data_IF_354185157121
#
_entry.id   IF_354185157121
#
_cell.length_a   1.000
_cell.length_b   1.000
_cell.length_c   1.000
_cell.angle_alpha   90.00
_cell.angle_beta   90.00
_cell.angle_gamma   90.00
#
_symmetry.space_group_name_H-M   'P 1'
#
loop_
_entity.id
_entity.type
_entity.pdbx_description
1 polymer ?
#
# COMPACT_ATOMS: atom_id res chain seq x y z
N UNK A 1 -42.63 -7.43 50.60
CA UNK A 1 -42.18 -9.14 49.74
C UNK A 1 -41.51 -8.64 48.29
N UNK A 2 -40.44 -9.56 47.99
CA UNK A 2 -39.54 -8.90 47.04
C UNK A 2 -39.52 -7.78 45.74
N UNK A 3 -38.57 -6.93 45.96
CA UNK A 3 -38.72 -5.96 45.12
C UNK A 3 -38.34 -6.41 43.42
N UNK A 4 -39.44 -5.96 42.55
CA UNK A 4 -38.90 -6.18 40.70
C UNK A 4 -38.75 -4.67 39.99
N UNK A 5 -37.96 -4.33 39.22
CA UNK A 5 -38.01 -3.04 38.47
C UNK A 5 -37.81 -1.86 38.47
N UNK A 6 -36.57 -0.91 38.73
CA UNK A 6 -35.66 -0.61 38.31
C UNK A 6 -35.75 -0.67 36.98
N UNK A 7 -35.23 0.55 36.42
CA UNK A 7 -34.19 1.36 35.16
C UNK A 7 -35.38 1.09 34.05
N UNK A 8 -35.22 2.45 32.95
CA UNK A 8 -34.51 3.78 32.43
C UNK A 8 -35.20 4.51 32.21
N UNK A 9 -34.40 5.70 32.28
CA UNK A 9 -35.26 7.04 31.58
C UNK A 9 -34.92 7.06 29.96
N UNK A 10 -36.51 7.44 29.50
CA UNK A 10 -35.92 7.51 28.21
C UNK A 10 -35.71 9.23 28.06
N UNK A 11 -34.22 9.72 28.15
CA UNK A 11 -34.34 11.54 27.83
C UNK A 11 -33.35 11.54 26.83
N UNK A 12 -34.54 12.26 25.65
CA UNK A 12 -34.40 12.43 24.20
C UNK A 12 -34.61 13.90 24.08
N UNK A 13 -33.31 14.35 24.24
CA UNK A 13 -33.00 15.95 24.03
C UNK A 13 -31.81 16.62 23.65
N UNK A 14 -31.67 16.44 22.05
CA UNK A 14 -30.75 17.62 21.84
C UNK A 14 -31.08 18.63 20.57
N UNK A 15 -30.71 20.07 21.53
CA UNK A 15 -30.72 20.81 21.23
C UNK A 15 -29.19 21.88 21.42
N UNK A 16 -28.66 22.45 20.06
CA UNK A 16 -29.24 23.12 19.38
C UNK A 16 -27.66 24.23 18.43
N UNK A 17 -27.68 23.69 16.75
CA UNK A 17 -26.83 24.91 16.10
C UNK A 17 -25.36 24.88 16.41
N UNK A 18 -24.79 25.56 15.22
CA UNK A 18 -23.32 25.84 15.21
C UNK A 18 -22.88 26.42 14.16
N UNK A 19 -23.70 26.69 12.96
CA UNK A 19 -23.20 27.21 11.37
C UNK A 19 -22.87 28.71 11.24
N UNK A 20 -21.20 29.21 11.81
CA UNK A 20 -21.38 30.68 11.07
C UNK A 20 -19.90 30.23 10.34
N UNK A 21 -19.56 30.64 8.64
CA UNK A 21 -18.81 31.03 7.82
C UNK A 21 -18.89 32.20 8.22
N UNK A 22 -17.56 32.50 8.27
CA UNK A 22 -16.66 34.00 8.87
C UNK A 22 -16.12 33.93 7.13
N UNK A 23 -16.31 35.26 6.63
CA UNK A 23 -15.65 35.62 5.66
C UNK A 23 -14.99 36.80 6.28
N UNK A 24 -13.52 36.80 5.99
CA UNK A 24 -12.86 38.00 6.18
C UNK A 24 -12.20 38.50 4.76
N UNK A 25 -12.13 40.09 4.73
CA UNK A 25 -12.09 40.82 4.23
C UNK A 25 -11.41 41.29 3.30
N UNK A 26 -11.44 41.65 2.15
CA UNK A 26 -10.05 42.06 0.89
C UNK A 26 -9.82 43.28 1.29
N UNK A 27 -8.67 43.88 1.58
CA UNK A 27 -8.30 45.55 1.25
C UNK A 27 -6.39 45.10 0.81
N UNK A 28 -6.09 45.42 -0.12
CA UNK A 28 -5.14 46.14 -0.51
C UNK A 28 -4.61 47.00 -0.17
N UNK A 29 -2.95 47.31 -0.18
CA UNK A 29 -2.39 48.27 -0.98
C UNK A 29 -1.16 47.60 -1.69
N UNK A 30 -1.52 48.46 -3.10
CA UNK A 30 -0.48 48.80 -4.33
C UNK A 30 1.00 49.60 -3.77
N UNK A 31 1.65 49.61 -4.17
CA UNK A 31 3.21 49.99 -4.12
C UNK A 31 4.35 50.18 -5.64
N UNK A 32 3.97 51.07 -6.11
CA UNK A 32 4.92 51.17 -7.75
C UNK A 32 6.23 50.97 -7.51
N UNK A 33 6.51 50.30 -8.64
CA UNK A 33 7.79 49.93 -9.34
C UNK A 33 8.73 50.85 -8.98
N UNK A 34 10.35 50.41 -9.05
CA UNK A 34 11.34 50.87 -9.73
C UNK A 34 12.44 50.04 -10.38
N UNK A 35 12.57 50.04 -11.78
CA UNK A 35 13.46 49.39 -12.50
C UNK A 35 14.85 49.59 -11.91
N UNK A 36 16.07 48.77 -12.20
CA UNK A 36 17.11 49.18 -12.18
C UNK A 36 17.94 48.11 -12.71
N UNK A 37 18.60 47.52 -13.51
CA UNK A 37 19.64 46.73 -14.37
C UNK A 37 21.18 47.09 -13.46
N UNK A 38 21.50 45.49 -12.88
CA UNK A 38 23.06 45.61 -12.58
C UNK A 38 23.23 44.31 -12.66
N UNK A 39 24.21 43.77 -13.36
CA UNK A 39 24.99 42.63 -14.01
C UNK A 39 25.98 41.79 -12.69
N UNK A 40 26.00 40.98 -12.48
CA UNK A 40 26.83 40.23 -11.62
C UNK A 40 28.05 39.76 -12.53
N UNK A 41 29.12 40.71 -12.13
CA UNK A 41 30.23 40.17 -13.17
C UNK A 41 31.19 39.02 -11.86
N UNK A 42 32.03 38.29 -12.73
CA UNK A 42 33.03 38.13 -12.62
C UNK A 42 33.87 38.31 -11.38
N UNK A 43 34.86 38.28 -10.25
CA UNK A 43 35.82 38.62 -10.07
C UNK A 43 36.57 37.53 -9.32
N UNK A 44 37.91 36.88 -9.56
CA UNK A 44 38.84 35.89 -9.46
C UNK A 44 39.69 36.78 -8.42
N UNK A 45 40.17 36.14 -7.06
CA UNK A 45 41.28 36.75 -6.64
C UNK A 45 41.36 35.35 -6.11
N UNK A 46 42.47 34.44 -6.32
CA UNK A 46 43.71 34.52 -6.47
C UNK A 46 44.47 33.51 -5.04
N UNK A 47 45.83 33.12 -5.31
CA UNK A 47 45.98 32.18 -4.56
C UNK A 47 46.64 32.01 -3.52
N UNK A 48 46.49 31.22 -2.41
CA UNK A 48 47.41 31.06 -0.99
C UNK A 48 47.11 31.07 0.14
N UNK A 49 46.63 29.61 0.78
CA UNK A 49 47.58 29.60 1.92
C UNK A 49 47.88 27.73 1.82
N UNK A 50 48.99 27.27 2.21
CA UNK A 50 48.98 25.84 2.98
C UNK A 50 49.09 25.75 3.97
N UNK A 51 48.29 25.10 5.00
CA UNK A 51 48.65 24.66 6.54
C UNK A 51 48.00 23.40 6.73
N UNK A 52 48.47 22.60 7.20
CA UNK A 52 48.74 21.45 7.36
C UNK A 52 48.00 20.71 7.98
N UNK A 53 47.84 18.76 8.15
CA UNK A 53 47.58 17.52 8.91
C UNK A 53 46.30 17.85 9.72
N UNK A 54 45.52 16.61 9.05
CA UNK A 54 45.03 15.77 10.19
C UNK A 54 44.08 16.21 11.28
N UNK A 55 43.05 15.96 11.03
CA UNK A 55 41.80 15.69 11.59
C UNK A 55 41.11 14.75 10.45
N UNK A 56 40.80 13.44 10.63
CA UNK A 56 39.98 12.73 9.87
C UNK A 56 38.52 12.55 10.61
N UNK A 57 38.00 13.58 10.12
CA UNK A 57 36.70 13.74 10.90
C UNK A 57 35.64 13.46 9.30
N UNK A 58 35.39 12.08 9.15
CA UNK A 58 34.70 11.61 8.06
C UNK A 58 33.05 11.73 8.50
N UNK A 59 32.85 13.41 8.87
CA UNK A 59 31.15 13.17 9.59
C UNK A 59 30.50 12.81 8.47
N UNK A 60 29.87 11.32 8.67
CA UNK A 60 29.15 11.20 7.85
C UNK A 60 27.72 11.68 7.44
N UNK A 61 27.61 12.92 6.60
CA UNK A 61 26.51 13.50 5.93
C UNK A 61 26.05 12.34 5.07
N UNK A 62 25.24 11.68 5.71
CA UNK A 62 23.72 11.31 5.38
C UNK A 62 23.75 11.99 4.76
N UNK A 63 23.53 12.49 3.33
CA UNK A 63 23.02 13.74 2.24
C UNK A 63 21.79 13.64 3.00
N UNK A 64 20.96 13.90 2.70
CA UNK A 64 19.12 14.46 2.80
C UNK A 64 18.95 13.88 1.29
N UNK A 65 19.22 12.90 0.97
CA UNK A 65 18.99 12.38 -0.27
C UNK A 65 17.47 12.76 -0.91
N UNK A 66 16.88 14.05 -1.31
CA UNK A 66 15.63 14.38 -2.02
C UNK A 66 15.07 13.45 -2.31
N UNK A 67 14.03 12.56 -1.89
CA UNK A 67 13.57 11.48 -2.11
C UNK A 67 12.73 12.41 -3.49
N UNK A 68 13.12 11.86 -4.58
CA UNK A 68 12.43 12.49 -5.81
C UNK A 68 11.36 11.70 -5.79
N UNK A 69 10.13 12.99 -5.76
CA UNK A 69 8.75 12.29 -5.80
C UNK A 69 8.41 11.81 -6.85
N UNK A 70 9.29 11.14 -7.59
CA UNK A 70 8.96 11.11 -9.50
C UNK A 70 9.58 9.19 -9.43
N UNK A 71 10.55 8.92 -9.14
CA UNK A 71 11.15 7.74 -8.99
C UNK A 71 10.74 6.26 -8.18
N UNK A 72 9.73 5.66 -8.57
CA UNK A 72 9.23 4.20 -7.87
C UNK A 72 10.36 3.40 -7.62
N UNK A 73 10.91 2.69 -7.01
CA UNK A 73 11.79 1.27 -7.42
C UNK A 73 10.88 0.27 -8.30
N UNK A 74 11.92 -0.95 -8.49
CA UNK A 74 11.78 -1.88 -9.71
C UNK A 74 11.27 -3.17 -8.33
N UNK A 75 10.60 -3.79 -8.85
CA UNK A 75 10.32 -5.43 -8.57
C UNK A 75 11.93 -6.35 -8.27
N UNK A 76 12.14 -5.86 -8.83
CA UNK A 76 13.75 -6.63 -8.82
C UNK A 76 14.50 -6.09 -7.74
N UNK A 77 14.80 -4.98 -6.90
CA UNK A 77 14.68 -4.00 -5.90
C UNK A 77 14.07 -4.72 -4.74
N UNK A 78 12.38 -4.65 -4.96
CA UNK A 78 11.98 -5.17 -3.78
C UNK A 78 12.06 -6.67 -3.81
N UNK A 79 12.51 -7.42 -4.86
CA UNK A 79 13.10 -8.99 -4.48
C UNK A 79 14.03 -8.91 -3.53
N UNK A 80 15.12 -7.96 -3.99
CA UNK A 80 16.39 -7.94 -3.17
C UNK A 80 16.37 -7.72 -1.96
N UNK A 81 15.58 -6.27 -1.48
CA UNK A 81 15.46 -6.07 -0.30
C UNK A 81 14.51 -7.32 0.48
N UNK A 82 13.27 -7.91 0.28
CA UNK A 82 12.89 -9.16 0.68
C UNK A 82 13.97 -10.61 0.96
N UNK A 83 14.89 -10.74 -0.24
CA UNK A 83 16.11 -11.45 0.03
C UNK A 83 17.03 -11.04 1.19
N UNK A 84 17.46 -9.94 1.00
CA UNK A 84 18.26 -9.23 2.31
C UNK A 84 17.54 -9.33 3.90
N UNK A 85 16.73 -9.12 4.09
CA UNK A 85 15.66 -9.40 5.20
C UNK A 85 15.94 -10.32 6.17
N UNK A 86 15.98 -10.58 7.30
CA UNK A 86 16.46 -10.97 8.17
C UNK A 86 14.96 -12.33 8.14
N UNK A 87 14.69 -13.80 8.47
CA UNK A 87 14.12 -14.42 8.78
C UNK A 87 13.04 -14.10 9.89
N UNK A 88 11.79 -13.75 10.00
CA UNK A 88 10.68 -13.29 10.63
C UNK A 88 10.69 -11.85 11.02
N UNK A 89 11.72 -10.90 10.24
CA UNK A 89 12.31 -9.68 10.72
C UNK A 89 10.23 -8.63 9.92
N UNK A 90 10.40 -7.45 10.05
CA UNK A 90 9.88 -6.32 9.08
C UNK A 90 10.71 -5.96 8.15
N UNK A 91 10.14 -5.89 7.21
CA UNK A 91 10.59 -5.11 5.57
C UNK A 91 9.30 -4.00 5.96
N UNK A 92 9.60 -2.65 6.09
CA UNK A 92 8.75 -1.21 5.70
C UNK A 92 9.32 -0.87 4.32
N UNK A 93 8.54 -0.44 3.65
CA UNK A 93 8.60 0.55 2.51
C UNK A 93 9.10 1.59 2.94
N UNK A 94 9.90 2.27 2.35
CA UNK A 94 10.04 3.88 1.71
C UNK A 94 9.93 4.63 0.67
N UNK A 95 9.64 3.56 -0.23
CA UNK A 95 8.96 4.11 -1.58
C UNK A 95 8.09 3.24 -2.44
N UNK A 96 7.58 3.85 -3.46
CA UNK A 96 6.66 3.11 -4.14
C UNK A 96 7.55 1.76 -4.76
N UNK A 97 6.91 0.78 -5.57
CA UNK A 97 7.13 -0.33 -6.33
C UNK A 97 6.61 -0.52 -7.64
N UNK A 98 7.45 -0.60 -8.98
CA UNK A 98 6.86 -0.48 -10.17
C UNK A 98 7.43 -1.90 -10.56
N UNK A 99 6.62 -2.49 -11.76
CA UNK A 99 7.22 -3.95 -12.12
C UNK A 99 7.45 -3.53 -13.43
N UNK A 100 8.92 -3.86 -13.87
CA UNK A 100 9.75 -3.57 -14.73
C UNK A 100 9.07 -4.30 -15.96
N UNK A 101 9.82 -3.92 -17.12
CA UNK A 101 9.82 -5.11 -18.45
C UNK A 101 10.60 -6.47 -18.29
N UNK A 102 10.04 -7.48 -18.50
CA UNK A 102 10.36 -8.51 -18.07
C UNK A 102 10.75 -9.19 -17.37
N UNK A 103 10.43 -8.50 -16.13
CA UNK A 103 10.00 -9.80 -14.93
C UNK A 103 9.58 -10.36 -14.87
N UNK A 104 9.80 -11.49 -14.02
CA UNK A 104 9.06 -12.93 -13.81
C UNK A 104 7.48 -12.65 -13.63
N UNK A 105 6.72 -13.36 -14.56
CA UNK A 105 4.89 -13.07 -14.56
C UNK A 105 4.52 -14.05 -13.05
N UNK A 106 5.18 -15.08 -12.48
CA UNK A 106 5.04 -15.49 -11.54
C UNK A 106 5.08 -14.50 -10.30
N UNK A 107 5.86 -13.53 -10.54
CA UNK A 107 5.22 -12.53 -9.16
C UNK A 107 6.56 -12.73 -8.13
N UNK A 108 6.79 -11.56 -7.36
CA UNK A 108 8.20 -11.38 -6.12
C UNK A 108 7.71 -12.36 -5.70
N UNK A 109 8.75 -13.55 -4.99
CA UNK A 109 8.64 -14.07 -4.64
C UNK A 109 8.75 -14.47 -2.54
N UNK A 110 8.20 -14.45 -2.19
CA UNK A 110 8.40 -14.71 -0.49
C UNK A 110 8.42 -16.21 -0.04
N UNK A 111 9.41 -16.53 -0.25
CA UNK A 111 9.86 -17.54 0.48
C UNK A 111 10.44 -18.32 1.80
N UNK A 112 10.21 -17.20 2.75
CA UNK A 112 11.07 -17.03 4.28
C UNK A 112 9.41 -16.48 4.63
N UNK A 113 9.72 -16.32 6.35
CA UNK A 113 8.16 -15.26 7.53
C UNK A 113 9.01 -14.30 7.24
N UNK A 114 8.12 -13.30 7.06
CA UNK A 114 8.36 -12.23 7.01
C UNK A 114 7.10 -11.29 7.21
N UNK A 115 7.11 -9.79 7.77
CA UNK A 115 6.35 -8.82 7.99
C UNK A 115 6.58 -7.79 6.82
N UNK A 116 5.82 -7.57 5.65
CA UNK A 116 5.76 -6.72 4.77
C UNK A 116 5.16 -4.99 5.47
N UNK A 117 5.54 -4.15 5.82
CA UNK A 117 4.32 -3.24 6.38
C UNK A 117 4.97 -1.65 5.08
N UNK A 118 3.98 -1.83 4.34
CA UNK A 118 4.03 -0.74 2.92
C UNK A 118 3.77 0.74 3.44
N UNK A 119 3.77 0.87 4.85
CA UNK A 119 4.03 2.26 5.04
C UNK A 119 2.61 3.26 4.53
N UNK A 120 1.55 2.62 3.58
CA UNK A 120 0.79 3.53 2.79
C UNK A 120 1.73 3.48 1.48
N UNK A 121 2.62 2.94 0.86
CA UNK A 121 3.07 3.16 -1.05
C UNK A 121 2.31 2.40 -1.30
N UNK A 122 2.64 2.18 -2.74
CA UNK A 122 2.45 1.46 -3.53
C UNK A 122 3.29 0.55 -4.45
N UNK A 123 2.44 -0.61 -4.45
CA UNK A 123 3.45 -1.94 -5.00
C UNK A 123 2.19 -2.01 -6.86
N UNK A 124 3.31 -1.50 -7.84
CA UNK A 124 2.57 -1.45 -9.08
C UNK A 124 2.83 -2.79 -9.93
N UNK A 125 2.04 -3.91 -10.47
CA UNK A 125 2.67 -4.59 -11.47
C UNK A 125 2.01 -3.57 -12.84
N UNK A 126 1.72 -2.80 -13.13
CA UNK A 126 1.41 -2.28 -14.43
C UNK A 126 0.76 -3.05 -15.07
N UNK A 127 0.23 -4.04 -14.87
CA UNK A 127 -0.56 -5.21 -16.29
C UNK A 127 0.43 -6.26 -16.25
N UNK A 128 1.79 -6.27 -15.66
CA UNK A 128 2.66 -7.30 -16.43
C UNK A 128 3.05 -8.70 -15.92
N UNK A 129 3.40 -8.87 -14.42
CA UNK A 129 3.09 -9.72 -13.38
C UNK A 129 1.87 -9.63 -12.05
N UNK A 130 2.07 -10.86 -11.57
CA UNK A 130 1.81 -11.15 -9.94
C UNK A 130 2.44 -10.40 -9.45
N UNK A 131 2.27 -9.30 -8.31
CA UNK A 131 3.12 -9.36 -7.27
C UNK A 131 3.55 -10.12 -6.44
N UNK A 132 3.19 -10.75 -5.92
CA UNK A 132 3.08 -11.03 -4.50
C UNK A 132 2.98 -13.04 -5.10
N UNK A 133 3.82 -13.89 -4.82
CA UNK A 133 4.20 -15.49 -4.84
C UNK A 133 4.69 -15.73 -3.70
N UNK A 134 3.47 -16.53 -2.80
CA UNK A 134 4.09 -16.82 -1.56
C UNK A 134 4.26 -18.28 -0.88
N UNK A 135 4.92 -18.76 -0.96
CA UNK A 135 4.92 -20.32 -0.67
C UNK A 135 5.02 -20.55 0.63
N UNK A 136 5.71 -19.77 1.27
CA UNK A 136 6.05 -19.28 2.82
C UNK A 136 4.71 -19.37 3.73
N UNK A 137 5.16 -19.57 4.79
CA UNK A 137 3.88 -19.73 5.81
C UNK A 137 4.13 -18.73 7.11
N UNK A 138 3.24 -17.76 7.55
CA UNK A 138 2.85 -16.60 8.40
C UNK A 138 3.82 -15.55 8.10
N UNK A 139 2.97 -15.22 6.57
CA UNK A 139 3.40 -14.11 6.22
C UNK A 139 2.54 -13.04 6.43
N UNK A 140 2.95 -12.08 6.88
CA UNK A 140 2.01 -11.00 7.16
C UNK A 140 2.20 -9.57 6.28
N UNK A 141 0.91 -9.42 5.04
CA UNK A 141 0.94 -8.17 4.62
C UNK A 141 0.55 -7.14 5.18
N UNK A 142 0.82 -5.56 5.34
CA UNK A 142 0.02 -4.89 6.09
C UNK A 142 0.21 -3.21 5.57
N UNK A 143 -0.84 -2.53 5.90
CA UNK A 143 -0.70 -1.01 4.68
C UNK A 143 0.15 -0.97 3.53
N UNK A 144 -0.51 -1.84 2.45
CA UNK A 144 0.03 -1.62 1.43
C UNK A 144 -1.16 -1.30 0.14
N UNK A 145 -0.54 -0.41 -0.79
CA UNK A 145 -1.60 -0.29 -1.94
C UNK A 145 -0.92 -1.47 -2.98
N UNK A 146 -2.14 -2.38 -3.80
CA UNK A 146 -1.54 -3.08 -4.47
C UNK A 146 -2.54 -2.99 -5.58
N UNK A 147 -1.42 -3.12 -6.91
CA UNK A 147 -2.17 -1.80 -8.00
C UNK A 147 -2.31 -2.79 -9.25
N UNK A 148 -3.12 -3.33 -10.55
CA UNK A 148 -2.36 -3.67 -11.84
C UNK A 148 -1.62 -5.11 -11.86
N UNK A 149 -1.86 -5.83 -10.83
CA UNK A 149 -1.56 -7.25 -10.91
C UNK A 149 -2.34 -8.20 -11.55
N UNK A 150 -1.53 -8.79 -12.14
CA UNK A 150 -2.15 -9.46 -13.84
C UNK A 150 -1.27 -10.92 -13.62
N UNK A 151 -2.27 -11.98 -13.71
CA UNK A 151 -1.78 -13.46 -13.91
C UNK A 151 -3.29 -13.84 -14.86
N UNK A 152 -3.01 -15.14 -15.42
CA UNK A 152 -3.85 -16.62 -15.95
C UNK A 152 -4.08 -17.71 -15.06
N UNK A 153 -3.37 -17.20 -13.62
CA UNK A 153 -3.63 -18.49 -12.54
C UNK A 153 -4.20 -17.74 -11.31
N UNK A 154 -4.04 -18.33 -10.31
CA UNK A 154 -4.61 -17.55 -9.17
C UNK A 154 -3.87 -16.11 -8.39
N UNK A 155 -5.12 -15.67 -8.00
CA UNK A 155 -4.35 -14.24 -7.00
C UNK A 155 -3.05 -13.28 -8.15
N UNK A 156 -4.61 -12.68 -8.43
CA UNK A 156 -3.64 -11.24 -9.33
C UNK A 156 -2.49 -10.02 -9.13
N UNK A 157 -3.21 -9.80 -7.51
CA UNK A 157 -1.81 -9.29 -6.45
C UNK A 157 -0.90 -10.61 -6.20
N UNK A 158 -2.18 -11.39 -5.31
CA UNK A 158 -1.13 -12.12 -3.48
C UNK A 158 -1.84 -13.43 -3.97
N UNK A 159 -0.89 -14.32 -4.38
CA UNK A 159 -0.85 -15.97 -4.44
C UNK A 159 -0.28 -16.53 -2.69
N UNK A 160 -1.20 -17.18 -2.04
CA UNK A 160 -0.97 -17.21 -1.12
C UNK A 160 -0.80 -19.10 -0.84
N UNK A 161 0.08 -19.84 -0.87
CA UNK A 161 -0.09 -21.24 -1.01
C UNK A 161 -1.07 -21.78 0.05
N UNK A 162 -0.49 -21.29 1.24
CA UNK A 162 -0.51 -22.21 2.39
C UNK A 162 -1.66 -20.87 3.32
N UNK A 163 -0.48 -19.97 4.46
CA UNK A 163 -0.89 -19.57 5.64
C UNK A 163 -0.73 -18.17 5.44
N UNK A 164 -1.33 -16.96 5.37
CA UNK A 164 -1.69 -15.66 4.84
C UNK A 164 -2.00 -14.64 5.97
N UNK A 165 -1.67 -13.77 6.25
CA UNK A 165 -2.85 -12.87 6.71
C UNK A 165 -2.18 -11.32 5.89
N UNK A 166 -3.17 -10.76 5.51
CA UNK A 166 -3.67 -9.20 4.69
C UNK A 166 -4.41 -8.20 5.48
N UNK A 167 -3.47 -7.18 6.38
CA UNK A 167 -4.66 -5.70 7.29
C UNK A 167 -4.20 -4.83 6.99
N UNK A 168 -5.61 -3.81 6.34
CA UNK A 168 -5.62 -2.86 6.67
C UNK A 168 -4.54 -2.41 4.75
N UNK A 169 -4.85 -3.12 3.69
CA UNK A 169 -4.26 -2.68 2.63
C UNK A 169 -5.27 -2.64 1.56
N UNK A 170 -5.30 -2.05 0.52
CA UNK A 170 -6.29 -1.33 -0.55
C UNK A 170 -5.13 -2.21 -1.86
N UNK A 171 -6.54 -3.19 -2.72
CA UNK A 171 -6.16 -3.74 -4.16
C UNK A 171 -7.19 -3.10 -5.01
N UNK A 172 -6.79 -2.44 -5.94
CA UNK A 172 -7.14 -1.86 -7.11
C UNK A 172 -6.50 -2.43 -8.44
N UNK A 173 -7.76 -2.53 -9.33
CA UNK A 173 -7.80 -3.23 -10.48
C UNK A 173 -7.02 -4.75 -10.98
N UNK A 174 -6.64 -5.39 -9.80
CA UNK A 174 -5.97 -6.74 -10.19
C UNK A 174 -6.77 -8.09 -10.39
N UNK A 175 -6.13 -8.32 -11.48
CA UNK A 175 -6.84 -9.53 -12.50
C UNK A 175 -6.51 -10.71 -11.92
N UNK A 176 -6.93 -11.85 -12.61
CA UNK A 176 -6.37 -13.03 -12.44
C UNK A 176 -7.34 -13.88 -13.82
N UNK A 177 -7.07 -13.89 -15.09
CA UNK A 177 -7.55 -13.65 -16.11
C UNK A 177 -8.26 -15.09 -16.48
N UNK A 178 -7.29 -15.85 -16.63
CA UNK A 178 -7.24 -17.46 -17.48
C UNK A 178 -8.23 -18.46 -16.59
N UNK A 179 -8.47 -19.97 -17.03
CA UNK A 179 -9.09 -20.53 -16.49
C UNK A 179 -9.18 -21.60 -15.35
N UNK A 180 -7.84 -21.04 -14.72
CA UNK A 180 -7.26 -21.14 -13.37
C UNK A 180 -7.61 -19.97 -12.56
N UNK A 181 -8.24 -18.70 -13.08
CA UNK A 181 -8.41 -17.57 -12.59
C UNK A 181 -9.36 -17.18 -11.50
N UNK A 182 -8.54 -17.53 -10.17
CA UNK A 182 -9.17 -17.18 -8.98
C UNK A 182 -8.48 -16.51 -8.03
N UNK A 183 -9.62 -15.23 -7.11
CA UNK A 183 -9.00 -14.19 -6.63
C UNK A 183 -8.50 -13.06 -7.42
N UNK A 184 -9.53 -12.55 -8.28
CA UNK A 184 -8.57 -10.90 -8.89
C UNK A 184 -7.64 -10.43 -7.82
N UNK A 185 -7.58 -9.97 -6.58
CA UNK A 185 -6.83 -9.70 -5.79
C UNK A 185 -5.98 -10.47 -5.06
N UNK A 186 -6.44 -11.36 -4.77
CA UNK A 186 -5.87 -11.99 -3.14
C UNK A 186 -6.50 -13.57 -3.57
N UNK A 187 -5.61 -15.16 -3.80
CA UNK A 187 -5.58 -16.32 -3.77
C UNK A 187 -5.22 -16.96 -2.38
N UNK A 188 -6.02 -17.51 -1.40
CA UNK A 188 -5.29 -18.09 -0.22
C UNK A 188 -6.52 -19.22 0.61
N UNK A 189 -5.49 -20.27 0.41
CA UNK A 189 -5.72 -21.33 1.24
C UNK A 189 -6.15 -21.29 2.51
N UNK A 190 -5.66 -20.69 3.82
CA UNK A 190 -5.75 -20.32 5.18
C UNK A 190 -5.59 -18.84 5.32
N UNK A 191 -5.91 -17.76 5.95
CA UNK A 191 -5.93 -16.62 6.13
C UNK A 191 -6.96 -16.42 7.10
N UNK A 192 -6.30 -15.06 6.93
CA UNK A 192 -7.11 -13.60 7.59
C UNK A 192 -7.06 -12.59 6.20
N UNK A 193 -7.96 -12.19 6.23
CA UNK A 193 -7.68 -10.34 5.31
C UNK A 193 -8.90 -9.66 6.07
N UNK A 194 -8.22 -8.65 6.32
CA UNK A 194 -9.47 -7.42 7.47
C UNK A 194 -8.81 -6.42 7.12
N UNK A 195 -9.78 -5.53 7.46
CA UNK A 195 -10.11 -3.97 7.36
C UNK A 195 -8.96 -3.45 5.60
N UNK A 196 -9.44 -4.37 4.85
CA UNK A 196 -8.96 -4.05 3.76
C UNK A 196 -9.88 -3.64 2.06
N UNK A 197 -9.61 -3.15 1.14
CA UNK A 197 -10.25 -2.52 0.52
C UNK A 197 -10.01 -2.85 -0.75
N UNK A 198 -11.06 -3.11 -1.64
CA UNK A 198 -11.08 -4.03 -3.03
C UNK A 198 -11.86 -3.65 -3.83
N UNK A 199 -11.48 -2.84 -5.26
CA UNK A 199 -11.80 -1.84 -5.74
C UNK A 199 -11.48 -2.38 -7.26
N UNK A 200 -12.63 -2.84 -8.46
CA UNK A 200 -12.59 -3.33 -9.84
C UNK A 200 -11.43 -4.07 -10.09
N UNK A 201 -11.31 -5.47 -9.32
CA UNK A 201 -10.58 -6.87 -9.28
C UNK A 201 -11.57 -7.58 -10.23
N UNK A 202 -10.71 -8.19 -10.80
CA UNK A 202 -11.79 -9.22 -11.66
C UNK A 202 -10.89 -10.63 -11.70
N UNK A 203 -11.64 -11.32 -12.01
CA UNK A 203 -11.17 -13.17 -11.76
C UNK A 203 -11.92 -13.47 -13.15
N UNK A 204 -11.34 -14.75 -14.00
CA UNK A 204 -11.93 -15.18 -14.85
C UNK A 204 -12.62 -16.59 -14.60
N UNK A 205 -12.73 -16.64 -13.09
CA UNK A 205 -13.67 -17.93 -12.68
C UNK A 205 -14.02 -17.25 -11.34
N UNK A 206 -12.88 -17.81 -10.47
CA UNK A 206 -13.93 -17.48 -8.74
C UNK A 206 -13.19 -16.24 -8.27
N UNK A 207 -14.32 -15.71 -7.81
CA UNK A 207 -13.79 -14.38 -6.09
C UNK A 207 -12.80 -13.25 -7.17
N UNK A 208 -13.69 -12.40 -7.91
CA UNK A 208 -13.07 -11.26 -8.46
C UNK A 208 -12.24 -10.22 -7.14
N UNK A 209 -12.63 -9.95 -6.32
CA UNK A 209 -11.40 -9.91 -5.42
C UNK A 209 -10.74 -11.05 -4.47
N UNK A 210 -11.57 -11.72 -3.60
CA UNK A 210 -11.15 -12.45 -3.12
C UNK A 210 -11.13 -14.01 -3.05
N UNK A 211 -10.47 -15.40 -3.23
CA UNK A 211 -10.89 -16.81 -3.44
C UNK A 211 -10.37 -17.13 -2.10
N UNK A 212 -10.95 -17.67 -1.33
CA UNK A 212 -10.42 -18.49 0.11
C UNK A 212 -10.89 -19.50 0.20
N UNK A 213 -9.92 -20.87 1.10
CA UNK A 213 -10.53 -21.85 1.34
C UNK A 213 -11.04 -21.78 2.76
N UNK A 214 -10.03 -21.60 3.67
CA UNK A 214 -10.05 -21.87 5.41
C UNK A 214 -9.96 -20.52 5.85
N UNK A 215 -10.38 -19.66 5.60
CA UNK A 215 -10.22 -18.13 6.14
C UNK A 215 -11.38 -17.35 6.78
N UNK A 216 -10.96 -15.85 6.45
CA UNK A 216 -11.97 -14.95 7.20
C UNK A 216 -12.43 -13.29 6.23
N UNK A 217 -12.59 -13.16 5.72
CA UNK A 217 -12.46 -12.14 5.25
C UNK A 217 -13.42 -11.15 6.52
N UNK A 218 -12.77 -9.90 7.48
CA UNK A 218 -13.50 -8.83 8.49
C UNK A 218 -13.32 -7.48 8.14
N UNK A 219 -14.07 -7.08 8.33
CA UNK A 219 -14.16 -5.31 7.90
C UNK A 219 -13.89 -4.78 6.57
N UNK A 220 -14.62 -5.71 5.52
CA UNK A 220 -13.66 -5.76 4.51
C UNK A 220 -14.71 -4.78 3.41
N UNK A 221 -14.31 -3.94 2.22
CA UNK A 221 -15.05 -3.19 1.84
C UNK A 221 -14.85 -3.88 -0.18
N UNK A 222 -16.04 -3.74 -0.51
CA UNK A 222 -15.51 -4.90 -1.97
C UNK A 222 -16.60 -3.96 -3.14
N UNK A 223 -16.08 -3.19 -3.56
CA UNK A 223 -16.39 -2.31 -4.88
C UNK A 223 -16.19 -2.33 -6.13
N UNK A 224 -17.25 -2.83 -7.42
CA UNK A 224 -16.92 -2.81 -8.67
C UNK A 224 -16.48 -4.39 -8.96
N UNK A 225 -16.19 -5.14 -8.07
CA UNK A 225 -15.21 -6.60 -8.34
C UNK A 225 -16.35 -7.37 -8.92
N UNK A 226 -15.43 -8.21 -10.05
CA UNK A 226 -16.29 -9.09 -11.32
C UNK A 226 -15.59 -10.54 -10.98
N UNK A 227 -16.51 -11.14 -11.03
CA UNK A 227 -15.97 -13.02 -11.63
C UNK A 227 -17.25 -13.38 -12.53
N UNK A 228 -17.03 -14.31 -13.04
CA UNK A 228 -17.82 -15.81 -13.76
C UNK A 228 -18.63 -16.28 -12.75
N UNK A 229 -17.76 -16.57 -11.64
CA UNK A 229 -18.69 -17.44 -10.29
C UNK A 229 -18.44 -16.37 -8.98
N UNK A 230 -19.44 -16.11 -8.47
CA UNK A 230 -19.24 -16.04 -7.05
C UNK A 230 -18.96 -14.04 -6.81
N UNK A 231 -19.17 -13.64 -8.06
CA UNK A 231 -19.15 -11.95 -7.61
C UNK A 231 -17.81 -11.78 -6.96
N UNK A 232 -17.61 -10.60 -6.29
CA UNK A 232 -16.70 -9.99 -5.45
C UNK A 232 -15.65 -11.13 -4.53
N UNK A 233 -16.72 -11.67 -3.99
CA UNK A 233 -15.83 -13.30 -2.86
C UNK A 233 -16.23 -14.41 -2.74
N UNK A 234 -15.23 -15.41 -3.23
CA UNK A 234 -15.48 -16.44 -2.86
C UNK A 234 -15.14 -17.78 -1.91
N UNK A 235 -15.66 -18.13 -1.41
CA UNK A 235 -14.89 -19.31 -0.37
C UNK A 235 -15.99 -20.45 -0.20
N UNK A 236 -14.94 -21.86 0.32
CA UNK A 236 -15.39 -23.24 0.01
C UNK A 236 -15.51 -23.31 1.89
N UNK A 237 -15.00 -22.64 2.70
CA UNK A 237 -15.19 -22.76 4.09
C UNK A 237 -14.81 -21.89 5.01
N UNK A 238 -14.38 -20.75 4.53
CA UNK A 238 -14.80 -19.42 5.30
C UNK A 238 -15.83 -18.68 5.26
N UNK A 239 -15.82 -17.26 6.19
CA UNK A 239 -16.43 -16.62 6.44
C UNK A 239 -16.11 -15.35 6.07
N UNK A 240 -17.41 -14.31 5.66
CA UNK A 240 -17.49 -12.78 5.49
C UNK A 240 -17.60 -12.17 6.71
N UNK A 241 -17.67 -11.05 7.30
CA UNK A 241 -18.03 -10.26 8.47
C UNK A 241 -18.02 -8.97 7.99
N UNK A 242 -18.80 -8.36 8.56
CA UNK A 242 -19.07 -6.82 8.98
C UNK A 242 -18.60 -5.79 7.61
N UNK A 243 -18.71 -7.02 6.10
CA UNK A 243 -18.53 -6.02 5.15
C UNK A 243 -19.84 -5.96 4.53
#
# INVERSE_FOLDING_TARGET
MRYRKLMFMLGLTILIFGAASVCASDMNDTVVASDDDSAFELSQADAGDMISSDEDELVGQRENELINEGDSGTFAELQADINAAANASTLTLYKNYECEDGFDTAGILINKTITIDGNGFKIDAQGKSRIFKIPAENVILKNIIFINGNTDEYGGAVYFYRAGTVTNCNFVDNKATGDYGYGGAICVYRGAVTNCNFTGNSAGRGGGAIEMTYGTAGNCNFTDNTANEGGAFRSNSGNVSNC
#
